data_IF_985900082517
#
_entry.id   IF_985900082517
#
_cell.length_a   1.000
_cell.length_b   1.000
_cell.length_c   1.000
_cell.angle_alpha   90.00
_cell.angle_beta   90.00
_cell.angle_gamma   90.00
#
_symmetry.space_group_name_H-M   'P 1'
#
loop_
_entity.id
_entity.type
_entity.pdbx_description
1 polymer ?
#
# COMPACT_ATOMS: atom_id res chain seq x y z
N UNK A 1 -10.41 -28.93 -9.87
CA UNK A 1 -11.55 -27.54 -9.77
C UNK A 1 -10.63 -26.58 -9.08
N UNK A 2 -9.68 -26.40 -9.18
CA UNK A 2 -8.20 -25.66 -8.47
C UNK A 2 -7.43 -25.13 -9.02
N UNK A 3 -8.09 -24.16 -9.66
CA UNK A 3 -6.84 -23.25 -10.90
C UNK A 3 -7.51 -21.64 -10.44
N UNK A 4 -8.57 -21.36 -10.04
CA UNK A 4 -8.37 -19.82 -10.03
C UNK A 4 -8.40 -19.10 -8.18
N UNK A 5 -9.18 -19.82 -7.27
CA UNK A 5 -8.98 -19.47 -6.03
C UNK A 5 -7.61 -19.40 -5.46
N UNK A 6 -6.94 -20.83 -5.52
CA UNK A 6 -5.56 -20.91 -5.51
C UNK A 6 -4.79 -19.87 -6.24
N UNK A 7 -4.75 -19.31 -7.46
CA UNK A 7 -3.90 -18.14 -7.97
C UNK A 7 -4.05 -16.89 -7.57
N UNK A 8 -5.55 -16.59 -6.82
CA UNK A 8 -5.56 -15.82 -6.56
C UNK A 8 -5.50 -15.35 -4.90
N UNK A 9 -5.69 -16.73 -3.89
CA UNK A 9 -4.79 -16.37 -2.65
C UNK A 9 -3.00 -16.95 -2.30
N UNK A 10 -2.39 -17.45 -3.60
CA UNK A 10 -1.22 -17.46 -3.51
C UNK A 10 -0.22 -16.36 -4.16
N UNK A 11 -0.91 -16.14 -5.30
CA UNK A 11 -0.65 -14.57 -6.44
C UNK A 11 -0.50 -13.08 -5.87
N UNK A 12 -2.34 -13.21 -6.11
CA UNK A 12 -3.04 -11.82 -6.04
C UNK A 12 -3.07 -10.84 -4.49
N UNK A 13 -3.77 -11.72 -3.73
CA UNK A 13 -3.47 -11.39 -2.47
C UNK A 13 -1.97 -10.93 -1.36
N UNK A 14 -0.95 -11.56 -1.49
CA UNK A 14 0.06 -11.29 -0.94
C UNK A 14 0.77 -10.14 -1.93
N UNK A 15 0.69 -9.55 -2.95
CA UNK A 15 0.84 -9.20 -4.15
C UNK A 15 -0.09 -7.56 -3.84
N UNK A 16 -1.07 -7.38 -3.22
CA UNK A 16 -2.13 -6.77 -3.18
C UNK A 16 -1.67 -5.97 -1.94
N UNK A 17 -1.35 -6.50 -0.77
CA UNK A 17 -0.64 -6.29 0.53
C UNK A 17 0.18 -5.62 0.18
N UNK A 18 1.06 -6.29 -0.65
CA UNK A 18 2.71 -5.32 -0.70
C UNK A 18 2.40 -3.85 -0.92
N UNK A 19 1.21 -4.39 -2.46
CA UNK A 19 1.30 -2.62 -3.15
C UNK A 19 0.58 -1.90 -2.56
N UNK A 20 -0.31 -2.40 -2.09
CA UNK A 20 -1.39 -1.56 -0.88
C UNK A 20 -0.37 -0.63 0.04
N UNK A 21 0.48 -1.12 0.95
CA UNK A 21 1.72 -0.34 1.56
C UNK A 21 2.71 0.78 0.93
N UNK A 22 2.70 0.39 -0.29
CA UNK A 22 3.22 1.10 -1.20
C UNK A 22 2.62 2.77 -1.44
N UNK A 23 0.96 1.99 -1.94
CA UNK A 23 0.14 2.58 -2.36
C UNK A 23 -0.38 4.09 -1.11
N UNK A 24 -0.47 3.48 0.00
CA UNK A 24 -0.21 3.97 1.29
C UNK A 24 0.46 5.29 1.62
N UNK A 25 2.04 4.61 0.99
CA UNK A 25 3.08 5.65 1.39
C UNK A 25 3.20 6.87 0.33
N UNK A 26 2.74 6.59 -0.87
CA UNK A 26 2.74 7.08 -2.09
C UNK A 26 1.30 8.63 -1.89
N UNK A 27 0.18 7.69 -1.47
CA UNK A 27 -0.85 8.63 -0.64
C UNK A 27 -0.54 9.95 -0.36
N UNK A 28 0.04 9.66 1.28
CA UNK A 28 0.80 10.60 2.11
C UNK A 28 2.00 11.14 1.51
N UNK A 29 2.59 10.89 1.03
CA UNK A 29 3.56 11.76 0.10
C UNK A 29 3.07 13.28 -0.37
N UNK A 30 1.52 13.27 -0.58
CA UNK A 30 1.07 14.22 -0.75
C UNK A 30 0.49 15.23 0.38
N UNK A 31 0.78 14.72 1.32
CA UNK A 31 0.09 15.47 2.94
C UNK A 31 -0.60 14.32 3.54
N UNK A 32 -0.75 15.06 5.27
CA UNK A 32 -1.18 14.19 6.00
C UNK A 32 -2.65 13.95 5.56
N UNK A 33 -3.32 13.10 6.29
CA UNK A 33 -4.69 12.28 5.66
C UNK A 33 -5.26 11.37 6.84
N UNK A 34 -6.95 11.70 6.83
CA UNK A 34 -7.19 10.69 7.48
C UNK A 34 -7.44 9.37 6.86
N UNK A 35 -7.95 8.14 7.91
CA UNK A 35 -7.29 7.13 7.55
C UNK A 35 -8.35 6.43 6.24
N UNK A 36 -9.78 6.94 6.77
CA UNK A 36 -10.73 6.81 5.40
C UNK A 36 -10.60 7.77 4.42
N UNK A 37 -9.46 8.55 4.35
CA UNK A 37 -9.27 9.65 3.02
C UNK A 37 -8.48 8.39 2.12
N UNK A 38 -7.10 8.11 2.88
CA UNK A 38 -6.14 7.30 2.00
C UNK A 38 -7.07 5.80 1.78
N UNK A 39 -7.96 5.00 2.70
CA UNK A 39 -8.51 4.10 1.89
C UNK A 39 -9.50 4.53 0.80
N UNK A 40 -10.24 5.45 0.67
CA UNK A 40 -10.77 6.10 -0.82
C UNK A 40 -9.63 6.37 -1.61
N UNK A 41 -8.50 6.61 -1.52
CA UNK A 41 -7.57 7.46 -2.67
C UNK A 41 -7.36 5.88 -3.13
N UNK A 42 -6.59 4.66 -2.48
CA UNK A 42 -5.95 3.53 -2.80
C UNK A 42 -6.71 2.29 -3.22
N UNK A 43 -7.98 2.36 -2.70
CA UNK A 43 -9.42 1.34 -3.48
C UNK A 43 -9.65 2.14 -4.94
N UNK A 44 -9.50 3.22 -5.05
CA UNK A 44 -10.04 3.96 -6.27
C UNK A 44 -8.85 3.61 -7.15
N UNK A 45 -7.21 3.46 -7.11
CA UNK A 45 -6.56 2.90 -7.84
C UNK A 45 -6.48 1.85 -7.89
N UNK A 46 -6.80 0.69 -6.92
CA UNK A 46 -6.08 -0.81 -7.33
C UNK A 46 -7.49 -1.78 -7.75
N UNK A 47 -8.80 -0.60 -7.54
CA UNK A 47 -10.28 -1.48 -8.29
C UNK A 47 -10.57 -2.62 -7.66
N UNK A 48 -9.82 -3.31 -6.29
CA UNK A 48 -10.12 -4.56 -5.93
C UNK A 48 -11.06 -4.36 -4.79
N UNK A 49 -11.77 -5.28 -4.19
CA UNK A 49 -12.08 -5.55 -2.69
C UNK A 49 -11.08 -5.43 -1.84
N UNK A 50 -10.96 -4.44 -1.19
CA UNK A 50 -10.14 -4.72 -0.02
C UNK A 50 -11.40 -3.83 1.08
N UNK A 51 -11.30 -4.70 2.72
CA UNK A 51 -12.12 -4.70 3.31
C UNK A 51 -11.58 -3.83 4.57
N UNK A 52 -12.64 -2.66 4.97
CA UNK A 52 -11.80 -1.40 5.97
C UNK A 52 -10.71 -2.06 7.04
N UNK A 53 -11.34 -3.52 7.77
CA UNK A 53 -10.57 -4.01 8.46
C UNK A 53 -9.48 -4.41 8.30
N UNK A 54 -8.78 -4.98 7.08
CA UNK A 54 -7.46 -5.19 6.41
C UNK A 54 -6.89 -3.86 5.68
N UNK A 55 -7.40 -2.77 5.45
CA UNK A 55 -6.61 -1.66 5.46
C UNK A 55 -6.12 -1.12 6.50
N UNK A 56 -7.05 -1.32 7.72
CA UNK A 56 -6.56 -0.63 8.93
C UNK A 56 -5.55 -1.14 9.81
N UNK A 57 -5.54 -2.55 9.54
CA UNK A 57 -3.88 -3.76 9.53
C UNK A 57 -2.65 -3.26 9.36
N UNK A 58 -3.10 -2.90 7.77
CA UNK A 58 -1.60 -2.44 7.04
C UNK A 58 -1.59 -0.98 7.55
N UNK A 59 -2.43 -0.13 7.89
CA UNK A 59 -2.09 1.52 8.94
C UNK A 59 -1.22 1.15 10.01
N UNK A 60 -1.58 0.15 10.68
CA UNK A 60 -1.24 -0.05 12.09
C UNK A 60 0.12 -0.68 12.22
N UNK A 61 0.34 -1.77 10.96
CA UNK A 61 1.51 -2.34 10.63
C UNK A 61 2.63 -1.41 10.29
N UNK A 62 2.11 -0.30 9.35
CA UNK A 62 3.02 1.14 8.71
C UNK A 62 3.93 2.16 10.20
N UNK A 63 2.59 1.84 10.82
CA UNK A 63 2.92 2.68 12.28
C UNK A 63 3.56 2.06 13.11
N UNK A 64 3.09 1.07 13.27
CA UNK A 64 4.18 0.20 14.16
C UNK A 64 6.26 0.00 13.87
N UNK A 65 6.03 -0.02 12.54
CA UNK A 65 7.51 -0.49 11.77
C UNK A 65 7.97 1.52 11.58
N UNK A 66 7.16 2.50 11.78
CA UNK A 66 7.88 3.81 11.61
C UNK A 66 7.79 4.25 10.38
N UNK A 67 7.23 3.48 9.42
CA UNK A 67 6.82 4.16 8.35
C UNK A 67 6.16 5.60 8.33
N UNK A 68 5.24 5.32 9.14
CA UNK A 68 3.89 6.48 9.28
C UNK A 68 3.88 6.85 10.34
N UNK A 69 3.01 7.83 11.22
CA UNK A 69 2.76 8.37 12.12
C UNK A 69 1.53 8.65 12.22
N UNK A 70 0.66 8.75 13.49
CA UNK A 70 -0.50 8.69 13.31
C UNK A 70 -0.83 10.22 14.39
N UNK A 71 -0.88 11.38 14.32
CA UNK A 71 -1.20 12.11 14.89
C UNK A 71 -2.44 13.07 15.21
N UNK A 72 -3.81 12.40 16.28
CA UNK A 72 -4.81 12.88 16.17
C UNK A 72 -5.51 11.75 15.38
N UNK A 73 -6.33 12.10 14.47
CA UNK A 73 -6.80 11.07 13.45
C UNK A 73 -5.83 11.25 12.42
N UNK A 74 -5.15 11.76 12.14
CA UNK A 74 -4.28 11.80 10.73
C UNK A 74 -3.11 10.95 11.14
N UNK A 75 -2.59 10.66 9.36
CA UNK A 75 -1.34 9.88 9.35
C UNK A 75 -0.97 10.53 8.25
N UNK A 76 0.44 10.42 9.19
CA UNK A 76 1.79 11.48 8.38
C UNK A 76 2.81 10.78 7.79
N UNK A 77 3.52 10.55 6.75
CA UNK A 77 4.34 10.24 6.19
C UNK A 77 5.89 10.63 7.36
N UNK A 78 6.62 9.60 7.42
CA UNK A 78 7.76 9.43 7.90
C UNK A 78 9.19 9.49 7.03
N UNK A 79 10.26 10.42 7.54
CA UNK A 79 11.45 10.54 6.77
C UNK A 79 11.31 8.87 6.53
N UNK A 80 11.31 7.73 7.43
CA UNK A 80 11.72 6.18 6.81
C UNK A 80 10.65 5.87 5.81
N UNK A 81 9.87 6.39 5.94
CA UNK A 81 8.34 5.77 5.20
C UNK A 81 9.11 6.73 3.45
N UNK A 82 9.16 7.99 3.40
CA UNK A 82 9.83 8.30 2.38
C UNK A 82 10.99 7.96 1.86
N UNK A 83 11.85 7.74 2.37
CA UNK A 83 13.26 6.69 2.11
C UNK A 83 12.77 5.06 1.54
N UNK A 84 11.64 4.61 2.06
CA UNK A 84 11.04 3.46 1.94
C UNK A 84 10.41 3.83 0.48
N UNK A 85 9.49 4.73 0.62
CA UNK A 85 8.69 4.74 -0.70
C UNK A 85 10.22 4.74 -2.03
N UNK A 86 10.95 6.01 -1.91
CA UNK A 86 12.24 6.45 -2.76
C UNK A 86 13.04 5.05 -3.50
N UNK A 87 13.31 4.21 -2.81
CA UNK A 87 14.41 2.81 -2.83
C UNK A 87 13.41 2.26 -3.32
N UNK A 88 11.94 2.12 -3.25
CA UNK A 88 11.39 0.92 -3.56
C UNK A 88 11.19 1.39 -5.47
N UNK A 89 10.81 3.10 -5.91
CA UNK A 89 10.59 3.38 -7.13
C UNK A 89 11.44 3.31 -7.40
N UNK A 90 13.47 3.76 -6.99
CA UNK A 90 14.14 3.49 -7.62
C UNK A 90 14.33 1.90 -8.14
N UNK A 91 14.53 1.14 -7.34
CA UNK A 91 14.34 -0.45 -7.42
C UNK A 91 13.80 -0.80 -8.84
N UNK A 92 12.47 -0.76 -8.33
CA UNK A 92 11.64 -1.12 -9.47
C UNK A 92 10.93 -0.40 -10.73
N UNK A 93 11.83 0.72 -11.16
CA UNK A 93 11.46 1.57 -11.70
C UNK A 93 11.25 1.11 -13.61
N UNK A 94 12.51 0.11 -13.93
CA UNK A 94 12.25 -0.99 -15.05
C UNK A 94 10.97 -1.76 -15.09
N UNK A 95 10.51 -2.54 -13.41
CA UNK A 95 10.07 -3.54 -13.69
C UNK A 95 8.62 -3.49 -14.93
N UNK A 96 8.44 -2.94 -15.12
CA UNK A 96 7.01 -2.66 -16.10
C UNK A 96 7.77 -3.15 -17.16
N UNK A 97 8.82 -2.09 -17.58
CA UNK A 97 10.00 -3.00 -18.91
C UNK A 97 9.96 -4.29 -18.80
N UNK A 98 10.48 -4.94 -18.13
CA UNK A 98 10.67 -5.93 -18.15
C UNK A 98 9.30 -7.33 -17.76
N UNK A 99 8.03 -6.54 -17.45
CA UNK A 99 7.19 -7.56 -17.48
C UNK A 99 6.01 -7.33 -18.71
N UNK A 100 6.68 -6.64 -19.68
CA UNK A 100 6.30 -6.03 -21.26
C UNK A 100 6.35 -7.37 -21.55
N UNK A 101 5.11 -8.12 -21.86
CA UNK A 101 5.42 -9.74 -22.89
C UNK A 101 4.59 -8.80 -24.56
#
# INVERSE_FOLDING_TARGET
>A
METLDDIHKYLEEPFLKGLLRILILGTLKRGELYGYQIYKYVKNIIKSKISLSTFYTILKELEEAKFIIKIGSKYILTEKGLNALRLFLSKYNDLSSFLSI
#
